data_IF_596257478919
#
_entry.id   IF_596257478919
#
_cell.length_a   1.000
_cell.length_b   1.000
_cell.length_c   1.000
_cell.angle_alpha   90.00
_cell.angle_beta   90.00
_cell.angle_gamma   90.00
#
_symmetry.space_group_name_H-M   'P 1'
#
loop_
_entity.id
_entity.type
_entity.pdbx_description
1 polymer ?
#
# COMPACT_ATOMS: atom_id res chain seq x y z
N UNK A 1 -0.02 -12.72 6.17
CA UNK A 1 -0.58 -11.92 7.10
C UNK A 1 -1.74 -11.56 6.44
N UNK A 2 -2.82 -10.88 7.33
CA UNK A 2 -3.97 -10.49 7.10
C UNK A 2 -4.19 -8.88 7.32
N UNK A 3 -4.24 -8.16 6.81
CA UNK A 3 -4.82 -6.76 7.65
C UNK A 3 -6.10 -6.53 7.18
N UNK A 4 -6.97 -6.59 8.12
CA UNK A 4 -8.67 -6.16 7.79
C UNK A 4 -9.00 -4.63 7.98
N UNK A 5 -9.68 -4.05 7.72
CA UNK A 5 -10.06 -2.33 8.12
C UNK A 5 -11.89 -2.08 7.54
N UNK A 6 -12.15 -1.39 7.85
CA UNK A 6 -13.54 -0.41 7.93
C UNK A 6 -13.29 0.23 6.45
N UNK A 7 -13.19 0.24 5.52
CA UNK A 7 -13.50 1.03 4.44
C UNK A 7 -14.81 2.46 4.80
N UNK A 8 -14.11 3.64 5.11
CA UNK A 8 -15.10 4.54 5.41
C UNK A 8 -15.68 5.33 4.29
N UNK A 9 -14.86 5.08 2.92
CA UNK A 9 -15.46 6.23 2.05
C UNK A 9 -16.98 6.19 1.68
N UNK A 10 -17.64 7.02 0.92
CA UNK A 10 -18.64 6.79 0.65
C UNK A 10 -19.25 6.59 -0.05
N UNK A 11 -18.29 6.23 -1.51
CA UNK A 11 -18.60 5.37 -2.43
C UNK A 11 -18.06 4.40 -2.30
N UNK A 12 -19.30 3.07 -2.87
CA UNK A 12 -18.26 1.78 -2.94
C UNK A 12 -18.65 0.97 -3.86
N UNK A 13 -17.87 0.74 -3.92
CA UNK A 13 -17.38 -0.43 -5.16
C UNK A 13 -18.15 -1.89 -5.18
N UNK A 14 -19.31 -1.97 -5.60
CA UNK A 14 -20.57 -3.30 -5.26
C UNK A 14 -19.43 -4.35 -6.22
N UNK A 15 -18.86 -3.80 -7.54
CA UNK A 15 -18.48 -4.63 -8.37
C UNK A 15 -17.27 -5.82 -7.60
N UNK A 16 -16.40 -4.98 -7.04
CA UNK A 16 -15.34 -5.67 -5.93
C UNK A 16 -15.75 -6.63 -4.84
N UNK A 17 -17.02 -6.91 -4.73
CA UNK A 17 -17.76 -7.01 -3.64
C UNK A 17 -17.99 -6.46 -2.27
N UNK A 18 -17.54 -5.59 -2.26
CA UNK A 18 -17.26 -4.58 -1.11
C UNK A 18 -18.42 -4.73 -0.03
N UNK A 19 -18.28 -4.84 1.21
CA UNK A 19 -19.60 -4.52 1.78
C UNK A 19 -19.09 -3.98 3.51
N UNK A 20 -18.24 -3.03 2.82
CA UNK A 20 -17.38 -1.86 3.72
C UNK A 20 -16.16 -2.77 4.74
N UNK A 21 -16.24 -3.76 4.51
CA UNK A 21 -14.87 -4.49 5.27
C UNK A 21 -13.62 -5.10 3.73
N UNK A 22 -12.78 -4.25 4.05
CA UNK A 22 -11.62 -4.99 3.06
C UNK A 22 -10.60 -5.48 3.73
N UNK A 23 -10.47 -6.90 3.33
CA UNK A 23 -9.37 -7.62 3.80
C UNK A 23 -7.93 -8.04 2.99
N UNK A 24 -6.79 -7.37 3.42
CA UNK A 24 -5.99 -7.10 2.67
C UNK A 24 -4.55 -8.78 2.93
N UNK A 25 -3.93 -8.95 2.01
CA UNK A 25 -3.22 -10.45 2.13
C UNK A 25 -1.29 -9.51 1.94
N UNK A 26 -1.03 -9.23 2.94
CA UNK A 26 0.44 -9.23 2.74
C UNK A 26 1.17 -10.45 3.44
N UNK A 27 2.78 -10.27 2.55
CA UNK A 27 3.39 -11.35 2.90
C UNK A 27 4.78 -10.79 3.34
N UNK A 28 5.56 -11.08 4.45
CA UNK A 28 6.37 -10.41 5.30
C UNK A 28 7.47 -11.47 5.04
N UNK A 29 8.52 -11.20 4.64
CA UNK A 29 9.79 -11.68 4.38
C UNK A 29 11.04 -11.33 5.88
N UNK A 30 10.96 -11.86 6.58
CA UNK A 30 12.18 -11.46 7.19
C UNK A 30 13.07 -12.43 7.42
N UNK A 31 14.46 -11.46 7.95
CA UNK A 31 15.63 -12.10 8.05
C UNK A 31 15.52 -13.29 9.02
N UNK A 32 16.36 -14.14 9.80
CA UNK A 32 16.15 -15.12 10.54
C UNK A 32 16.96 -14.37 11.80
N UNK A 33 16.05 -14.37 12.66
CA UNK A 33 16.55 -13.67 14.70
C UNK A 33 16.35 -11.92 13.82
N UNK A 34 16.09 -11.54 13.03
CA UNK A 34 15.54 -10.12 12.91
C UNK A 34 14.85 -9.43 13.41
N UNK A 35 15.31 -8.02 14.36
CA UNK A 35 14.93 -7.07 14.86
C UNK A 35 14.91 -6.06 14.41
N UNK A 36 14.74 -5.65 13.18
CA UNK A 36 14.80 -4.62 12.63
C UNK A 36 13.43 -3.46 12.92
N UNK A 37 13.96 -2.58 12.98
CA UNK A 37 12.54 -1.42 13.35
C UNK A 37 12.19 -0.91 11.90
N UNK A 38 12.73 -0.83 10.66
CA UNK A 38 12.55 -0.94 9.45
C UNK A 38 11.97 -1.59 8.43
N UNK A 39 10.76 -1.13 7.89
CA UNK A 39 10.55 -2.06 6.90
C UNK A 39 10.30 -1.84 5.41
N UNK A 40 11.03 -2.37 4.27
CA UNK A 40 10.66 -2.02 2.78
C UNK A 40 9.65 -2.44 2.83
N UNK A 41 8.28 -1.87 2.08
CA UNK A 41 7.29 -2.12 1.75
C UNK A 41 6.67 -2.14 -0.02
N UNK A 42 6.04 -2.94 -0.21
CA UNK A 42 5.63 -2.63 -1.19
C UNK A 42 4.48 -3.24 -1.96
N UNK A 43 4.09 -1.98 -3.12
CA UNK A 43 2.48 -2.52 -3.60
C UNK A 43 2.62 -1.80 -4.59
N UNK A 44 1.55 -3.07 -5.33
CA UNK A 44 1.39 -2.94 -6.87
C UNK A 44 -0.25 -2.15 -6.98
N UNK A 45 -0.90 -1.71 -8.14
CA UNK A 45 -2.20 -1.06 -7.61
C UNK A 45 -2.49 -2.52 -8.09
N UNK A 46 -2.83 -3.34 -8.90
CA UNK A 46 -3.22 -4.06 -9.56
C UNK A 46 -3.02 -5.63 -8.48
N UNK A 47 -2.20 -5.78 -7.45
CA UNK A 47 -1.50 -6.76 -6.70
C UNK A 47 -0.52 -7.72 -7.67
N UNK A 48 -0.31 -8.67 -6.80
CA UNK A 48 0.01 -10.51 -6.93
C UNK A 48 1.78 -9.89 -7.42
N UNK A 49 2.74 -9.45 -6.81
CA UNK A 49 3.80 -9.33 -6.84
C UNK A 49 4.60 -10.34 -5.92
N UNK A 50 4.06 -10.76 -4.87
CA UNK A 50 4.50 -11.66 -3.60
C UNK A 50 5.65 -12.79 -4.17
N UNK A 51 5.82 -12.98 -5.57
CA UNK A 51 6.94 -13.86 -6.64
C UNK A 51 7.94 -13.13 -7.15
N UNK A 52 7.91 -11.93 -6.96
CA UNK A 52 9.33 -11.35 -7.18
C UNK A 52 10.71 -11.03 -6.95
N UNK A 53 11.55 -11.61 -7.64
CA UNK A 53 12.95 -12.17 -6.42
C UNK A 53 13.69 -10.86 -5.75
N UNK A 54 13.43 -9.74 -6.47
CA UNK A 54 13.60 -8.42 -5.26
C UNK A 54 13.44 -8.76 -3.91
N UNK A 55 11.95 -9.50 -3.55
CA UNK A 55 12.24 -9.26 -1.74
C UNK A 55 12.61 -9.86 -1.00
N UNK A 56 13.44 -11.80 -1.60
CA UNK A 56 13.95 -12.32 -1.27
C UNK A 56 15.11 -11.55 -1.42
N UNK A 57 16.00 -11.05 -2.38
CA UNK A 57 16.88 -10.41 -2.13
C UNK A 57 17.56 -9.30 -0.95
N UNK A 58 16.44 -8.59 -0.92
CA UNK A 58 16.49 -7.81 0.43
C UNK A 58 16.52 -8.39 1.71
N UNK A 59 15.81 -9.03 1.67
CA UNK A 59 15.11 -10.10 3.23
C UNK A 59 16.69 -10.80 3.44
N UNK A 60 17.48 -11.56 1.93
CA UNK A 60 18.46 -11.81 2.77
C UNK A 60 19.94 -11.05 2.07
N UNK A 61 19.90 -9.87 2.44
CA UNK A 61 20.52 -9.14 2.68
C UNK A 61 20.46 -8.09 3.95
N UNK A 62 19.35 -9.01 4.78
CA UNK A 62 18.89 -8.22 6.28
C UNK A 62 17.52 -7.31 6.89
N UNK A 63 17.11 -6.92 5.11
CA UNK A 63 15.82 -5.79 5.31
C UNK A 63 14.68 -6.80 5.63
N UNK A 64 14.20 -6.37 6.65
CA UNK A 64 12.66 -6.70 6.48
C UNK A 64 11.81 -6.15 5.23
N UNK A 65 10.94 -6.44 4.55
CA UNK A 65 10.38 -6.89 3.46
C UNK A 65 9.23 -7.22 3.61
N UNK A 66 7.97 -6.24 2.76
CA UNK A 66 6.58 -6.64 3.11
C UNK A 66 6.29 -6.42 1.72
N UNK A 67 5.13 -7.16 0.86
CA UNK A 67 4.44 -7.65 -0.32
C UNK A 67 3.12 -7.04 0.74
N UNK A 68 2.63 -6.32 0.41
CA UNK A 68 0.76 -6.23 0.12
C UNK A 68 0.66 -6.13 -0.68
N UNK A 69 -0.82 -6.71 -0.89
CA UNK A 69 -1.93 -6.67 -2.23
C UNK A 69 -2.69 -5.82 -1.74
N UNK A 70 -2.91 -5.09 -3.28
CA UNK A 70 -4.57 -4.32 -2.95
C UNK A 70 -5.38 -5.34 -3.01
N UNK A 71 -6.98 -4.73 -2.64
CA UNK A 71 -8.50 -5.41 -3.06
C UNK A 71 -8.45 -5.23 -4.76
N UNK A 72 -7.49 -5.08 -5.99
CA UNK A 72 -7.76 -5.29 -6.94
C UNK A 72 -6.79 -6.07 -7.38
N UNK A 73 -6.33 -7.07 -6.51
CA UNK A 73 -5.58 -8.60 -7.03
C UNK A 73 -5.72 -8.93 -7.77
N UNK A 74 -4.86 -8.75 -9.22
CA UNK A 74 -5.90 -10.04 -10.18
C UNK A 74 -6.95 -8.99 -11.21
N UNK A 75 -7.16 -7.89 -10.55
CA UNK A 75 -7.86 -7.39 -11.79
C UNK A 75 -7.90 -5.95 -12.04
N UNK A 76 -7.81 -5.21 -12.78
CA UNK A 76 -7.72 -3.41 -12.96
C UNK A 76 -9.14 -3.10 -13.89
N UNK A 77 -9.74 -3.47 -13.80
CA UNK A 77 -11.45 -3.16 -14.99
C UNK A 77 -12.11 -2.66 -13.71
N UNK A 78 -11.95 -2.23 -12.34
CA UNK A 78 -12.36 -1.28 -11.92
C UNK A 78 -11.78 -1.03 -10.31
N UNK A 79 -10.42 -0.75 -11.27
CA UNK A 79 -9.17 -0.10 -9.81
C UNK A 79 -9.84 1.60 -10.06
N UNK A 80 -9.54 1.72 -9.02
CA UNK A 80 -9.85 3.26 -7.94
C UNK A 80 -8.61 3.26 -6.82
N UNK A 81 -7.47 4.34 -7.97
CA UNK A 81 -5.91 4.41 -7.59
C UNK A 81 -6.28 5.07 -6.29
N UNK A 82 -7.77 5.76 -5.73
CA UNK A 82 -7.71 6.54 -4.01
C UNK A 82 -8.11 5.56 -3.33
N UNK A 83 -8.82 4.27 -3.86
CA UNK A 83 -8.78 3.01 -2.57
C UNK A 83 -7.44 2.51 -2.51
N UNK A 84 -6.87 2.37 -3.30
CA UNK A 84 -5.50 1.52 -3.45
C UNK A 84 -4.65 2.02 -2.57
N UNK A 85 -4.88 3.90 -1.95
CA UNK A 85 -3.88 4.70 -1.30
C UNK A 85 -4.45 3.57 0.04
N UNK A 86 -5.84 4.34 0.62
CA UNK A 86 -6.35 3.47 1.85
C UNK A 86 -5.83 2.67 2.09
N UNK A 87 -5.70 1.20 0.74
CA UNK A 87 -5.34 0.31 1.02
C UNK A 87 -3.75 0.36 1.69
N UNK A 88 -2.82 0.84 0.77
CA UNK A 88 -1.54 1.20 1.53
C UNK A 88 -1.24 2.06 2.73
N UNK A 89 -2.46 2.91 3.28
CA UNK A 89 -2.44 3.35 4.42
C UNK A 89 -2.75 2.28 5.75
N UNK A 90 -3.56 2.06 5.51
CA UNK A 90 -3.92 0.66 6.51
C UNK A 90 -2.91 -0.51 6.64
N UNK A 91 -2.21 -0.81 5.59
CA UNK A 91 -1.39 -1.44 5.74
C UNK A 91 0.13 -1.28 6.42
N UNK A 92 0.50 0.23 6.01
CA UNK A 92 1.52 1.21 6.88
C UNK A 92 1.16 1.39 8.11
N UNK A 93 -0.10 1.50 8.59
CA UNK A 93 -0.41 1.50 9.90
C UNK A 93 -0.93 0.27 10.55
N UNK A 94 -0.99 -0.62 10.12
CA UNK A 94 -0.51 -1.87 10.81
C UNK A 94 0.61 -2.43 10.99
N UNK A 95 1.25 -1.89 9.90
CA UNK A 95 3.21 -2.56 10.30
C UNK A 95 3.83 -1.79 11.47
N UNK A 96 3.43 -0.48 11.71
CA UNK A 96 3.53 0.56 12.97
C UNK A 96 2.72 0.15 14.26
N UNK A 97 1.78 0.11 14.21
CA UNK A 97 0.69 -0.32 15.32
C UNK A 97 0.76 -1.68 15.86
N UNK A 98 0.90 -2.86 14.83
CA UNK A 98 0.46 -3.89 15.31
C UNK A 98 1.99 -4.96 15.26
N UNK A 99 2.91 -4.48 14.42
CA UNK A 99 4.13 -5.07 14.16
C UNK A 99 5.46 -4.41 14.72
N UNK A 100 5.18 -3.09 15.46
CA UNK A 100 6.16 -1.98 15.63
C UNK A 100 7.42 -1.75 15.31
N UNK A 101 6.74 -1.67 13.74
CA UNK A 101 7.92 -1.03 12.82
C UNK A 101 8.17 0.66 12.86
N UNK A 102 9.26 1.35 13.52
CA UNK A 102 9.32 2.66 13.74
C UNK A 102 9.24 3.74 12.30
N UNK A 103 9.85 2.69 11.62
CA UNK A 103 10.22 3.79 10.19
C UNK A 103 10.17 2.56 8.64
N UNK A 104 9.16 2.90 7.66
CA UNK A 104 8.80 2.58 6.91
C UNK A 104 9.40 3.13 5.08
N UNK A 105 9.62 2.19 4.76
CA UNK A 105 10.48 2.71 3.42
C UNK A 105 9.53 2.15 2.21
N UNK A 106 8.72 3.21 1.32
CA UNK A 106 7.63 2.48 0.30
C UNK A 106 8.58 1.97 -0.86
N UNK A 107 8.63 0.99 -1.48
CA UNK A 107 9.32 0.55 -2.52
C UNK A 107 8.57 0.34 -3.95
N UNK A 108 8.36 1.17 -4.56
CA UNK A 108 7.64 1.80 -5.54
C UNK A 108 8.10 0.58 -7.35
N UNK A 109 7.95 -0.70 -7.14
CA UNK A 109 8.04 -0.99 -8.77
C UNK A 109 6.82 -1.19 -9.24
N UNK A 110 7.17 -0.87 -10.97
CA UNK A 110 6.13 -0.58 -11.71
C UNK A 110 5.57 0.44 -11.98
N UNK A 111 4.17 0.16 -11.99
CA UNK A 111 3.02 1.38 -11.58
C UNK A 111 2.85 1.04 -9.90
N UNK A 112 3.83 0.59 -9.31
CA UNK A 112 3.79 0.76 -7.66
C UNK A 112 4.84 2.15 -7.47
N UNK A 113 5.23 2.48 -8.26
CA UNK A 113 6.11 3.53 -8.42
C UNK A 113 5.36 4.92 -8.21
N UNK A 114 4.29 5.24 -9.01
CA UNK A 114 3.52 6.11 -8.76
C UNK A 114 2.37 6.31 -7.91
N UNK A 115 1.84 5.01 -7.88
CA UNK A 115 1.28 5.06 -6.37
C UNK A 115 2.20 5.24 -5.27
N UNK A 116 3.57 4.86 -4.61
CA UNK A 116 4.24 5.36 -3.97
C UNK A 116 4.59 6.69 -3.55
N UNK A 117 4.42 7.41 -4.90
CA UNK A 117 4.47 8.97 -5.35
C UNK A 117 3.46 9.43 -4.32
N UNK A 118 2.14 9.14 -5.19
CA UNK A 118 0.82 9.41 -4.69
C UNK A 118 0.51 9.51 -3.30
N UNK A 119 0.82 8.50 -2.59
CA UNK A 119 0.64 8.38 -1.52
C UNK A 119 1.17 9.07 -0.43
N UNK A 120 2.36 9.26 -0.84
CA UNK A 120 3.43 10.39 0.24
C UNK A 120 2.77 11.75 -0.29
N UNK A 121 2.49 12.57 -1.11
CA UNK A 121 1.89 13.69 -1.75
C UNK A 121 0.83 13.67 -0.66
N UNK A 122 -0.29 12.79 -0.62
CA UNK A 122 -1.27 12.64 -0.06
C UNK A 122 -1.49 12.50 1.59
N UNK A 123 -0.13 11.87 1.86
CA UNK A 123 -0.08 11.68 3.53
C UNK A 123 0.87 12.94 3.95
N UNK A 124 1.44 13.60 3.24
CA UNK A 124 2.16 15.16 3.33
C UNK A 124 1.52 15.84 3.80
N UNK A 125 0.12 16.33 1.94
CA UNK A 125 -0.56 17.38 1.87
C UNK A 125 -1.92 16.33 1.69
N UNK A 126 -2.52 16.24 2.03
CA UNK A 126 -3.86 15.48 2.04
C UNK A 126 -4.74 16.90 1.57
N UNK A 127 -5.65 16.11 -0.20
CA UNK A 127 -6.02 16.85 -0.77
C UNK A 127 -7.44 16.34 -1.50
N UNK A 128 -7.57 15.43 -1.64
CA UNK A 128 -8.29 14.55 -2.64
C UNK A 128 -9.32 14.09 -1.86
N UNK A 129 -10.88 14.89 -2.48
CA UNK A 129 -11.98 14.67 -1.88
C UNK A 129 -13.12 13.90 -3.13
N UNK A 130 -12.66 13.99 -4.08
CA UNK A 130 -13.45 13.20 -5.19
C UNK A 130 -12.33 12.10 -5.85
N UNK A 131 -12.80 11.97 -6.80
CA UNK A 131 -11.75 10.74 -7.92
C UNK A 131 -12.37 11.47 -9.25
N UNK A 132 -11.05 10.81 -10.04
CA UNK A 132 -10.96 11.51 -11.37
C UNK A 132 -12.34 11.63 -12.47
N UNK A 133 -13.38 10.67 -11.83
CA UNK A 133 -14.47 10.63 -12.32
C UNK A 133 -15.60 11.44 -11.66
N UNK A 134 -15.62 11.94 -10.51
CA UNK A 134 -16.05 12.94 -9.60
C UNK A 134 -17.04 11.64 -8.26
N UNK A 135 -16.50 10.76 -8.08
CA UNK A 135 -16.86 9.97 -6.89
C UNK A 135 -16.65 10.46 -5.74
N UNK A 136 -17.25 10.80 -4.61
CA UNK A 136 -16.62 11.23 -3.56
C UNK A 136 -16.11 9.88 -2.72
N UNK A 137 -14.68 10.69 -2.35
CA UNK A 137 -13.99 9.76 -1.70
C UNK A 137 -13.16 10.92 -1.27
N UNK A 138 -12.88 11.06 0.46
CA UNK A 138 -11.96 11.72 1.48
C UNK A 138 -11.26 11.26 2.03
N UNK A 139 -9.87 11.35 1.19
CA UNK A 139 -8.45 11.14 1.77
C UNK A 139 -7.93 11.42 2.56
N UNK A 140 -8.41 12.93 2.64
CA UNK A 140 -8.45 13.99 3.56
C UNK A 140 -8.18 13.47 5.46
N UNK A 141 -9.43 12.79 5.41
CA UNK A 141 -10.21 12.19 6.54
C UNK A 141 -9.25 10.89 6.87
N UNK A 142 -8.80 10.35 6.36
CA UNK A 142 -7.83 9.38 6.30
C UNK A 142 -6.81 9.26 6.92
N UNK A 143 -5.85 10.40 7.48
CA UNK A 143 -4.67 10.55 8.08
C UNK A 143 -3.91 9.36 8.27
N UNK A 144 -3.60 9.73 6.55
CA UNK A 144 -2.35 8.46 6.29
C UNK A 144 -1.00 9.02 6.97
N UNK A 145 0.17 8.06 7.55
CA UNK A 145 1.08 8.11 7.78
C UNK A 145 2.07 8.08 6.91
N UNK A 146 2.53 9.29 6.60
CA UNK A 146 4.15 9.30 5.86
C UNK A 146 5.01 8.45 6.43
N UNK A 147 5.65 7.85 4.78
CA UNK A 147 6.49 6.91 4.47
C UNK A 147 7.72 7.78 5.22
N UNK A 148 9.11 7.26 5.79
CA UNK A 148 10.59 7.82 6.29
C UNK A 148 11.18 8.03 4.77
N UNK A 149 10.91 7.15 3.40
CA UNK A 149 11.71 6.81 2.63
C UNK A 149 11.10 6.49 1.40
N UNK A 150 11.46 6.97 -0.05
CA UNK A 150 10.93 6.18 -1.19
C UNK A 150 12.20 5.44 -1.79
N UNK A 151 11.72 4.26 -2.70
CA UNK A 151 12.43 3.71 -3.01
C UNK A 151 12.17 3.60 -4.59
N UNK A 152 12.53 4.00 -5.96
CA UNK A 152 11.68 3.57 -6.86
C UNK A 152 12.65 2.84 -7.88
N UNK A 153 12.24 1.69 -8.52
CA UNK A 153 12.79 0.46 -9.13
C UNK A 153 11.83 0.27 -10.36
N UNK A 154 12.20 0.62 -11.29
CA UNK A 154 11.86 0.54 -12.65
C UNK A 154 10.83 0.98 -13.01
N UNK A 155 10.51 2.10 -12.02
CA UNK A 155 8.82 2.79 -12.12
C UNK A 155 8.16 3.75 -12.93
N UNK A 156 6.86 3.10 -12.94
CA UNK A 156 6.11 4.48 -13.90
C UNK A 156 6.18 5.53 -13.19
N UNK A 157 6.47 6.91 -13.99
CA UNK A 157 6.75 8.34 -12.76
C UNK A 157 4.84 8.67 -13.17
N UNK A 158 3.94 8.37 -14.22
CA UNK A 158 2.97 8.23 -13.68
C UNK A 158 1.65 7.27 -14.61
N UNK A 159 0.53 7.66 -14.43
CA UNK A 159 -0.58 6.62 -15.05
C UNK A 159 -1.60 7.75 -15.49
#
# INVERSE_FOLDING_TARGET
>A
MIFAFKDNSSYKDTYAGEIGTVALTAHLLKPEGSTNKTAVVFMHPTGGGSYLPMLNSLARQGIDTVWCDSRYRGTDSALIMEKVLIDLGNCIRSLKEDYGYEKIVLGGWSGGGSLSLFYQSEAENPSITETPAGDPINLVDEKFISADGIMLIAAHESR
#
